data_IF_560304873617
#
_entry.id   IF_560304873617
#
_cell.length_a   1.000
_cell.length_b   1.000
_cell.length_c   1.000
_cell.angle_alpha   90.00
_cell.angle_beta   90.00
_cell.angle_gamma   90.00
#
_symmetry.space_group_name_H-M   'P 1'
#
loop_
_entity.id
_entity.type
_entity.pdbx_description
1 polymer ?
#
# COMPACT_ATOMS: atom_id res chain seq x y z
N UNK A 1 11.39 27.48 14.75
CA UNK A 1 10.76 26.15 14.58
C UNK A 1 9.62 25.55 15.01
N UNK A 2 8.94 26.17 13.72
CA UNK A 2 7.54 25.76 13.87
C UNK A 2 7.31 24.58 12.75
N UNK A 3 7.58 24.41 11.61
CA UNK A 3 7.22 23.51 10.63
C UNK A 3 7.86 22.17 11.37
N UNK A 4 8.87 22.06 11.39
CA UNK A 4 9.10 20.73 12.14
C UNK A 4 8.71 19.97 13.74
N UNK A 5 7.49 21.06 14.17
CA UNK A 5 6.87 20.61 14.98
C UNK A 5 5.59 20.00 14.09
N UNK A 6 5.45 20.55 13.04
CA UNK A 6 4.00 20.39 12.65
C UNK A 6 3.93 19.30 11.20
N UNK A 7 5.15 18.33 11.36
CA UNK A 7 5.12 17.08 9.93
C UNK A 7 4.66 16.08 9.92
N UNK A 8 3.82 16.25 11.64
CA UNK A 8 2.39 15.32 11.77
C UNK A 8 1.40 15.71 11.33
N UNK A 9 0.99 17.07 11.62
CA UNK A 9 -0.17 17.83 10.71
C UNK A 9 -0.08 17.72 9.36
N UNK A 10 1.13 17.97 8.57
CA UNK A 10 0.97 17.81 7.03
C UNK A 10 1.13 16.77 6.67
N UNK A 11 1.46 15.45 7.28
CA UNK A 11 1.44 14.15 7.20
C UNK A 11 -0.15 13.92 6.69
N UNK A 12 -1.36 14.42 8.06
CA UNK A 12 -2.51 14.06 8.22
C UNK A 12 -2.91 15.05 6.84
N UNK A 13 -2.88 16.22 6.72
CA UNK A 13 -3.15 17.12 5.26
C UNK A 13 -2.66 16.46 4.01
N UNK A 14 -1.75 15.46 3.81
CA UNK A 14 -2.11 14.68 2.43
C UNK A 14 -3.08 13.61 2.85
N UNK A 15 -3.43 13.34 3.31
CA UNK A 15 -4.59 12.03 3.75
C UNK A 15 -6.20 13.47 3.62
N UNK A 16 -5.81 14.42 3.46
CA UNK A 16 -7.30 14.97 2.94
C UNK A 16 -8.05 14.37 2.14
N UNK A 17 -9.45 14.37 1.73
CA UNK A 17 -10.08 13.96 1.34
C UNK A 17 -9.96 15.18 -0.13
N UNK A 18 -9.91 16.29 -0.31
CA UNK A 18 -9.60 17.33 -1.33
C UNK A 18 -8.56 16.63 -1.96
N UNK A 19 -7.34 16.17 -1.07
CA UNK A 19 -6.01 15.98 -1.62
C UNK A 19 -6.06 14.61 -2.82
N UNK A 20 -6.88 13.68 -1.50
CA UNK A 20 -7.27 12.65 -2.66
C UNK A 20 -8.02 12.52 -3.91
N UNK A 21 -8.83 13.60 -3.78
CA UNK A 21 -9.64 13.74 -5.26
C UNK A 21 -9.02 14.43 -6.21
N UNK A 22 -7.87 15.01 -5.61
CA UNK A 22 -6.80 15.87 -6.96
C UNK A 22 -6.38 14.72 -7.32
N UNK A 23 -5.26 13.95 -6.39
CA UNK A 23 -5.01 12.64 -6.94
C UNK A 23 -5.26 11.85 -7.91
N UNK A 24 -6.49 11.68 -7.76
CA UNK A 24 -7.67 10.77 -8.63
C UNK A 24 -7.58 11.49 -9.67
N UNK A 25 -7.62 12.91 -9.92
CA UNK A 25 -7.78 14.13 -11.14
C UNK A 25 -7.21 13.59 -12.10
N UNK A 26 -5.80 13.13 -11.40
CA UNK A 26 -4.17 13.84 -12.08
C UNK A 26 -3.79 12.20 -12.91
N UNK A 27 -4.73 11.40 -12.34
CA UNK A 27 -4.37 9.42 -12.71
C UNK A 27 -4.79 9.60 -14.39
N UNK A 28 -4.05 9.03 -15.11
CA UNK A 28 -4.44 8.01 -16.15
C UNK A 28 -5.83 7.87 -16.40
N UNK A 29 -6.39 8.22 -17.32
CA UNK A 29 -8.27 7.46 -17.72
C UNK A 29 -8.00 6.27 -16.51
N UNK A 30 -7.62 5.11 -17.32
CA UNK A 30 -7.69 4.19 -17.37
C UNK A 30 -7.50 3.41 -15.54
N UNK A 31 -6.41 4.27 -14.92
CA UNK A 31 -6.18 4.44 -13.68
C UNK A 31 -7.48 5.03 -12.37
N UNK A 32 -7.70 5.98 -13.19
CA UNK A 32 -9.01 6.53 -12.88
C UNK A 32 -10.11 5.62 -12.78
N UNK A 33 -10.66 4.63 -13.25
CA UNK A 33 -11.93 3.53 -13.27
C UNK A 33 -11.30 2.66 -12.65
N UNK A 34 -9.70 2.21 -12.09
CA UNK A 34 -9.55 1.32 -11.64
C UNK A 34 -9.56 1.73 -9.63
N UNK A 35 -8.93 2.74 -9.58
CA UNK A 35 -9.10 3.71 -7.96
C UNK A 35 -10.07 4.70 -8.01
N UNK A 36 -10.60 4.52 -6.70
CA UNK A 36 -11.58 5.71 -6.29
C UNK A 36 -10.19 6.25 -5.29
N UNK A 37 -10.92 7.84 -4.90
CA UNK A 37 -9.82 8.60 -3.81
C UNK A 37 -9.79 7.79 -2.67
N UNK A 38 -10.92 6.64 -2.29
CA UNK A 38 -10.65 6.27 -1.08
C UNK A 38 -10.04 5.23 -0.85
N UNK A 39 -10.15 4.42 -2.08
CA UNK A 39 -9.06 3.42 -2.18
C UNK A 39 -7.57 3.78 -2.44
N UNK A 40 -7.49 5.01 -3.15
CA UNK A 40 -6.11 5.91 -3.19
C UNK A 40 -5.38 6.09 -1.54
N UNK A 41 -6.78 6.88 -0.69
CA UNK A 41 -6.28 7.22 0.68
C UNK A 41 -5.73 5.79 1.34
N UNK A 42 -6.78 4.59 1.36
CA UNK A 42 -6.24 3.38 1.77
C UNK A 42 -4.58 3.09 1.54
N UNK A 43 -4.77 3.16 -0.08
CA UNK A 43 -2.88 2.63 -0.22
C UNK A 43 -1.92 2.97 -0.06
N UNK A 44 -2.25 4.45 0.27
CA UNK A 44 -1.10 5.29 0.53
C UNK A 44 -0.40 5.59 2.10
N UNK A 45 0.56 5.51 2.43
CA UNK A 45 1.36 5.72 3.59
C UNK A 45 1.94 6.92 3.37
N UNK A 46 1.93 7.85 4.41
CA UNK A 46 2.66 9.35 4.26
C UNK A 46 4.07 8.80 5.58
N UNK A 47 4.96 9.21 5.57
CA UNK A 47 5.97 9.44 7.01
C UNK A 47 6.80 10.41 6.51
N UNK A 48 7.17 11.28 8.28
CA UNK A 48 8.91 11.90 7.81
C UNK A 48 9.50 10.85 8.79
N UNK A 49 10.67 11.93 8.43
CA UNK A 49 11.93 11.67 9.44
C UNK A 49 12.33 12.30 10.30
N UNK A 50 12.16 12.40 11.56
CA UNK A 50 12.10 12.91 12.82
C UNK A 50 13.65 14.14 12.46
N UNK A 51 13.32 15.44 12.76
CA UNK A 51 13.81 16.58 13.08
C UNK A 51 14.32 16.73 11.54
N UNK A 52 13.22 16.40 10.07
CA UNK A 52 13.58 16.98 8.95
C UNK A 52 12.39 17.30 8.62
N UNK A 53 12.76 18.03 7.30
CA UNK A 53 11.41 18.28 6.30
C UNK A 53 10.57 17.62 5.33
N UNK A 54 11.21 16.66 5.07
CA UNK A 54 11.28 15.42 4.33
C UNK A 54 10.47 14.19 4.77
N UNK A 55 9.34 14.22 3.87
CA UNK A 55 7.84 13.13 4.05
C UNK A 55 8.09 12.11 2.94
N UNK A 56 8.43 10.76 3.46
CA UNK A 56 8.07 10.13 2.45
C UNK A 56 6.48 9.72 1.71
N UNK A 57 6.26 9.67 1.01
CA UNK A 57 5.12 9.10 0.05
C UNK A 57 5.11 7.78 -0.59
N UNK A 58 4.45 6.65 0.18
CA UNK A 58 4.25 5.02 -0.35
C UNK A 58 3.29 4.70 -1.09
N UNK A 59 2.98 4.16 -1.80
CA UNK A 59 1.81 3.60 -2.52
C UNK A 59 1.93 2.32 -2.71
N UNK A 60 0.89 1.11 -2.15
CA UNK A 60 1.04 -0.04 -2.25
C UNK A 60 -0.26 -0.78 -3.11
N UNK A 61 0.02 -1.39 -4.08
CA UNK A 61 -1.52 -1.49 -4.85
C UNK A 61 -0.42 -2.87 -5.34
N UNK A 62 -1.79 -3.69 -5.97
CA UNK A 62 -1.52 -5.00 -6.75
C UNK A 62 -0.58 -4.66 -8.11
N UNK A 63 -0.62 -4.04 -8.49
CA UNK A 63 0.62 -3.21 -9.92
C UNK A 63 1.66 -2.79 -9.52
N UNK A 64 2.86 -3.30 -9.73
CA UNK A 64 3.99 -2.89 -9.63
C UNK A 64 4.24 -1.65 -10.86
N UNK A 65 3.53 -1.13 -11.51
CA UNK A 65 3.42 -0.28 -12.55
C UNK A 65 2.27 0.85 -12.15
N UNK A 66 1.61 0.75 -11.11
CA UNK A 66 0.15 1.41 -10.78
C UNK A 66 0.62 2.54 -9.57
N UNK A 67 1.16 1.40 -8.36
CA UNK A 67 2.06 1.80 -7.36
C UNK A 67 3.29 3.20 -7.50
N UNK A 68 3.89 3.25 -8.32
CA UNK A 68 4.80 4.81 -8.41
C UNK A 68 3.83 5.99 -9.07
N UNK A 69 2.67 5.52 -10.01
CA UNK A 69 1.54 6.54 -10.08
C UNK A 69 1.21 7.18 -9.20
N UNK A 70 0.60 6.15 -8.33
CA UNK A 70 -0.14 6.40 -7.67
C UNK A 70 0.40 7.76 -6.60
N UNK A 71 1.39 7.35 -6.18
CA UNK A 71 2.62 7.99 -4.90
C UNK A 71 2.63 9.75 -5.96
N UNK A 72 3.26 9.50 -7.41
CA UNK A 72 3.72 10.49 -7.66
C UNK A 72 2.28 11.90 -7.42
N UNK A 73 1.13 11.08 -7.82
CA UNK A 73 -0.45 11.91 -8.62
C UNK A 73 -1.04 12.31 -6.91
N UNK A 74 -0.30 11.62 -5.75
CA UNK A 74 -0.37 12.45 -4.32
C UNK A 74 0.16 13.26 -4.23
N UNK A 75 2.12 13.32 -4.28
CA UNK A 75 2.55 14.06 -4.29
C UNK A 75 2.46 15.49 -4.99
N UNK A 76 1.66 14.93 -6.24
CA UNK A 76 1.62 16.51 -6.99
C UNK A 76 0.54 16.91 -6.68
N UNK A 77 -0.80 16.49 -6.24
CA UNK A 77 -1.97 17.00 -5.37
C UNK A 77 -1.84 17.69 -4.46
N UNK A 78 -0.97 16.89 -3.45
CA UNK A 78 -0.49 18.22 -2.82
C UNK A 78 0.15 19.42 -2.45
N UNK A 79 1.81 18.99 -3.47
CA UNK A 79 1.92 20.24 -3.96
C UNK A 79 0.48 21.69 -4.46
N UNK A 80 -0.05 21.00 -5.29
CA UNK A 80 -1.04 21.74 -5.82
C UNK A 80 -2.05 22.64 -4.58
N UNK A 81 -2.49 21.71 -4.30
CA UNK A 81 -3.75 22.16 -3.16
C UNK A 81 -3.09 22.65 -1.77
N UNK A 82 -1.62 22.43 -0.98
CA UNK A 82 -1.13 23.71 -0.34
C UNK A 82 -0.32 24.70 -0.63
N UNK A 83 -0.43 24.79 -1.88
CA UNK A 83 0.35 26.13 -2.77
C UNK A 83 -1.61 26.96 -2.39
N UNK A 84 -2.29 26.63 -2.97
CA UNK A 84 -3.88 27.11 -3.17
C UNK A 84 -4.26 27.44 -1.64
N UNK A 85 -3.94 26.74 -0.99
CA UNK A 85 -4.46 27.17 0.69
C UNK A 85 -3.74 27.78 1.28
N UNK A 86 -2.33 27.83 0.71
CA UNK A 86 -1.02 28.69 1.74
C UNK A 86 0.28 29.68 0.98
N UNK A 87 -0.45 30.28 0.01
CA UNK A 87 -0.02 30.94 -1.11
C UNK A 87 1.50 31.90 -0.89
N UNK A 88 0.82 32.16 1.01
CA UNK A 88 2.47 32.91 1.29
C UNK A 88 3.41 31.86 2.18
N UNK A 89 2.59 31.08 2.17
CA UNK A 89 4.21 29.49 3.10
C UNK A 89 4.85 29.53 2.21
N UNK A 90 6.32 28.69 2.80
CA UNK A 90 6.85 27.76 2.21
C UNK A 90 6.75 26.58 0.91
N UNK A 91 7.36 26.69 0.18
CA UNK A 91 6.94 26.10 -1.29
C UNK A 91 7.72 24.67 -0.54
N UNK A 92 6.42 23.82 -1.00
CA UNK A 92 6.12 21.94 -1.06
C UNK A 92 7.32 21.93 -2.40
N UNK A 93 8.54 20.67 -2.29
CA UNK A 93 8.94 20.55 -3.72
C UNK A 93 9.00 19.01 -3.39
N UNK A 94 8.56 18.29 -4.63
CA UNK A 94 9.16 16.93 -5.28
C UNK A 94 9.91 16.84 -5.21
N UNK A 95 11.34 16.23 -3.93
CA UNK A 95 12.39 16.11 -4.24
C UNK A 95 12.92 14.78 -4.71
N UNK A 96 11.98 13.50 -4.70
CA UNK A 96 12.55 12.34 -5.74
C UNK A 96 11.18 11.99 -6.32
N UNK A 97 11.01 12.07 -7.54
CA UNK A 97 9.45 11.04 -7.91
C UNK A 97 9.75 9.65 -8.13
N UNK A 98 8.76 8.94 -7.44
CA UNK A 98 9.02 7.47 -7.42
C UNK A 98 8.73 7.09 -8.94
N UNK A 99 9.33 5.71 -9.01
CA UNK A 99 9.73 5.19 -10.15
C UNK A 99 9.68 3.23 -9.95
N UNK A 100 9.14 2.93 -11.11
CA UNK A 100 9.29 1.38 -11.38
C UNK A 100 10.30 0.63 -10.47
N UNK A 101 11.58 1.00 -10.57
CA UNK A 101 12.61 0.35 -9.54
C UNK A 101 12.59 0.40 -8.14
N UNK A 102 11.83 1.36 -7.72
CA UNK A 102 11.80 1.90 -6.17
C UNK A 102 10.67 0.96 -5.49
N UNK A 103 9.99 0.11 -6.23
CA UNK A 103 8.75 -0.91 -6.18
C UNK A 103 9.39 -2.48 -5.69
N UNK A 104 8.91 -2.45 -4.19
CA UNK A 104 9.59 -3.64 -3.92
C UNK A 104 8.21 -4.69 -3.90
N UNK A 105 8.30 -5.57 -4.58
CA UNK A 105 7.05 -7.08 -3.91
C UNK A 105 7.26 -7.72 -3.54
N UNK A 106 6.51 -7.52 -2.79
CA UNK A 106 5.97 -8.54 -1.55
C UNK A 106 4.81 -8.97 -2.28
N UNK A 107 5.72 -10.63 -2.73
CA UNK A 107 4.81 -12.06 -3.02
C UNK A 107 4.10 -12.45 -1.77
N UNK A 108 2.81 -12.63 -1.31
CA UNK A 108 2.13 -13.03 -0.01
C UNK A 108 3.24 -14.16 0.14
N UNK A 109 3.50 -14.17 2.01
CA UNK A 109 4.49 -15.31 2.05
C UNK A 109 2.87 -16.05 1.95
N UNK A 110 3.70 -17.68 1.55
CA UNK A 110 3.35 -19.40 1.86
C UNK A 110 2.24 -20.13 0.76
N UNK A 111 2.54 -19.86 -0.03
CA UNK A 111 2.13 -20.79 -0.94
C UNK A 111 3.02 -21.99 -0.78
N UNK A 112 4.15 -22.04 -0.19
CA UNK A 112 4.63 -22.73 0.80
C UNK A 112 4.36 -23.50 1.73
N UNK A 113 3.91 -22.41 3.19
CA UNK A 113 3.94 -22.86 4.34
C UNK A 113 2.47 -23.27 4.71
N UNK A 114 1.33 -22.60 3.35
CA UNK A 114 -0.02 -24.02 3.16
C UNK A 114 0.17 -25.04 2.67
N UNK A 115 1.18 -25.25 1.61
CA UNK A 115 1.32 -26.57 0.89
C UNK A 115 1.95 -27.38 2.34
N UNK A 116 2.50 -27.22 3.02
CA UNK A 116 3.42 -27.68 4.00
C UNK A 116 1.81 -28.27 4.93
N UNK A 117 1.34 -27.51 5.49
CA UNK A 117 -0.11 -27.35 6.26
C UNK A 117 -0.62 -28.31 5.59
N UNK A 118 -1.32 -27.93 4.41
CA UNK A 118 -2.28 -29.30 3.77
C UNK A 118 -1.46 -30.43 3.58
N UNK A 119 -0.12 -30.72 3.38
CA UNK A 119 0.12 -32.21 3.11
C UNK A 119 0.43 -32.82 4.82
N UNK A 120 0.40 -31.84 5.64
CA UNK A 120 0.56 -32.66 7.06
C UNK A 120 -0.87 -33.03 7.39
N UNK A 121 -2.09 -32.42 7.48
CA UNK A 121 -3.64 -32.84 7.36
C UNK A 121 -3.23 -33.66 6.40
N UNK A 122 -3.13 -33.83 4.81
CA UNK A 122 -3.43 -34.95 4.41
C UNK A 122 -2.95 -36.12 4.88
N UNK A 123 -1.31 -36.19 5.41
CA UNK A 123 -0.38 -37.57 6.00
C UNK A 123 -1.76 -38.13 7.39
N UNK A 124 -2.34 -37.27 8.04
CA UNK A 124 -2.97 -37.29 9.24
C UNK A 124 -4.48 -37.87 8.68
N UNK A 125 -5.00 -37.35 7.89
CA UNK A 125 -6.51 -38.15 7.80
C UNK A 125 -5.81 -38.85 6.49
N UNK A 126 -5.17 -39.24 6.10
CA UNK A 126 -4.67 -40.57 5.23
C UNK A 126 -3.88 -41.77 6.43
N UNK A 127 -3.65 -41.46 7.51
CA UNK A 127 -3.78 -42.33 8.16
C UNK A 127 -4.80 -43.17 8.83
N UNK A 128 -5.76 -41.65 9.50
CA UNK A 128 -7.07 -42.20 9.93
C UNK A 128 -7.96 -42.75 9.24
N UNK A 129 -7.88 -43.27 8.04
CA UNK A 129 -8.51 -43.85 6.66
C UNK A 129 -8.14 -45.38 6.56
N UNK A 130 -6.32 -45.16 6.46
CA UNK A 130 -5.95 -46.43 6.64
C UNK A 130 -5.84 -47.50 7.59
N UNK A 131 -5.64 -46.69 8.49
CA UNK A 131 -6.30 -47.63 10.14
C UNK A 131 -7.81 -47.81 10.24
N UNK A 132 -8.44 -47.01 9.67
CA UNK A 132 -10.43 -47.64 9.60
C UNK A 132 -10.31 -49.20 8.62
N UNK A 133 -9.76 -48.99 7.18
CA UNK A 133 -10.40 -50.04 6.47
C UNK A 133 -9.18 -51.22 7.11
N UNK A 134 -7.73 -51.00 7.49
CA UNK A 134 -7.32 -52.29 7.94
C UNK A 134 -7.95 -52.87 9.23
N UNK A 135 -8.19 -52.02 10.22
CA UNK A 135 -9.37 -52.66 10.85
C UNK A 135 -10.56 -53.36 10.65
N UNK A 136 -11.51 -52.35 9.75
CA UNK A 136 -13.12 -53.24 9.23
C UNK A 136 -12.24 -54.57 8.65
N UNK A 137 -11.19 -54.70 7.55
CA UNK A 137 -11.10 -55.80 6.76
C UNK A 137 -10.34 -56.82 7.81
N UNK A 138 -9.83 -56.56 8.86
CA UNK A 138 -9.58 -57.83 10.60
C UNK A 138 -10.56 -58.40 11.05
N UNK A 139 -11.78 -57.31 11.39
CA UNK A 139 -13.02 -57.54 12.10
C UNK A 139 -14.22 -58.44 11.03
N UNK A 140 -14.17 -57.81 10.03
CA UNK A 140 -15.16 -59.07 8.80
C UNK A 140 -14.08 -59.75 7.89
#
# INVERSE_FOLDING_TARGET
>A
MSDLNMMDTYEDQIKDPQVMNRAHSLLPKNLRKKYSAKEIESDVHVSSEDHSLVMEIKATTSSKKNSPKIANAVAKAFKDEFKQMNPSSAEVKLLAPAKEKDVTSKTSPSAKKYAVLGAALGILMGMLIAFGWTSYRKIH
#
